data_IF_542420878288
#
_entry.id   IF_542420878288
#
_cell.length_a   1.000
_cell.length_b   1.000
_cell.length_c   1.000
_cell.angle_alpha   90.00
_cell.angle_beta   90.00
_cell.angle_gamma   90.00
#
_symmetry.space_group_name_H-M   'P 1'
#
loop_
_entity.id
_entity.type
_entity.pdbx_description
1 polymer ?
#
# COMPACT_ATOMS: atom_id res chain seq x y z
N UNK A 1 0.54 14.65 -9.63
CA UNK A 1 0.47 13.86 -8.13
C UNK A 1 1.35 13.30 -7.89
N UNK A 2 1.70 13.61 -6.38
CA UNK A 2 3.23 12.69 -5.85
C UNK A 2 2.56 11.92 -4.33
N UNK A 3 2.52 10.87 -4.83
CA UNK A 3 2.36 9.69 -3.69
C UNK A 3 3.05 9.13 -2.76
N UNK A 4 4.74 9.53 -2.94
CA UNK A 4 5.55 9.65 -2.20
C UNK A 4 5.61 10.14 -0.65
N UNK A 5 5.61 8.96 0.46
CA UNK A 5 5.91 9.90 1.99
C UNK A 5 6.83 10.83 2.04
N UNK A 6 6.07 11.99 2.06
CA UNK A 6 7.01 13.24 3.06
C UNK A 6 6.56 13.13 4.28
N UNK A 7 7.40 14.37 4.82
CA UNK A 7 7.19 14.97 6.49
C UNK A 7 8.02 15.75 6.51
N UNK A 8 7.85 17.12 7.79
CA UNK A 8 9.21 18.18 7.73
C UNK A 8 10.51 18.17 7.09
N UNK A 9 11.12 16.10 8.22
CA UNK A 9 12.07 16.21 7.42
C UNK A 9 12.61 16.16 6.05
N UNK A 10 11.62 16.28 4.91
CA UNK A 10 11.97 15.65 3.53
C UNK A 10 12.23 17.54 3.39
N UNK A 11 12.09 18.43 3.67
CA UNK A 11 12.11 19.42 3.41
C UNK A 11 14.11 19.30 3.77
N UNK A 12 14.58 18.99 4.75
CA UNK A 12 15.73 19.54 5.67
C UNK A 12 16.90 18.17 4.63
N UNK A 13 16.77 17.42 4.42
CA UNK A 13 16.94 16.37 3.02
C UNK A 13 17.41 16.54 2.13
N UNK A 14 16.04 17.09 1.27
CA UNK A 14 16.44 18.33 0.23
C UNK A 14 17.05 18.85 -0.01
N UNK A 15 17.59 20.10 0.76
CA UNK A 15 18.64 21.17 1.16
C UNK A 15 20.05 20.56 1.55
N UNK A 16 20.24 19.13 1.87
CA UNK A 16 21.61 17.86 2.52
C UNK A 16 21.81 18.01 0.60
N UNK A 17 20.69 17.71 -0.40
CA UNK A 17 20.96 17.15 -1.28
C UNK A 17 20.90 18.41 -2.17
N UNK A 18 21.21 19.59 -2.34
CA UNK A 18 21.26 20.75 -2.85
C UNK A 18 22.46 21.44 -2.77
N UNK A 19 22.54 21.19 -1.37
CA UNK A 19 23.88 21.67 -0.82
C UNK A 19 25.17 20.94 -1.65
N UNK A 20 25.10 19.50 -1.51
CA UNK A 20 25.94 18.83 -2.20
C UNK A 20 25.86 18.60 -3.64
N UNK A 21 24.94 18.88 -3.92
CA UNK A 21 24.96 19.23 -5.71
C UNK A 21 25.66 20.51 -6.26
N UNK A 22 25.40 21.65 -5.27
CA UNK A 22 25.49 22.88 -6.12
C UNK A 22 26.97 23.58 -5.15
N UNK A 23 27.97 23.03 -4.38
CA UNK A 23 28.82 23.13 -3.39
C UNK A 23 29.80 22.30 -3.05
N UNK A 24 29.33 20.74 -3.47
CA UNK A 24 30.35 19.51 -3.23
C UNK A 24 30.15 19.74 -1.41
N UNK A 25 30.10 20.07 -0.93
CA UNK A 25 29.70 19.77 0.37
C UNK A 25 28.89 18.89 1.02
N UNK A 26 29.14 17.78 1.43
CA UNK A 26 28.61 16.39 2.41
C UNK A 26 27.72 17.55 4.07
N UNK A 27 26.65 17.74 3.73
CA UNK A 27 26.01 17.87 5.29
C UNK A 27 25.03 17.10 5.23
N UNK A 28 24.71 16.63 7.08
CA UNK A 28 23.66 15.70 6.89
C UNK A 28 23.29 16.35 7.97
N UNK A 29 21.93 16.21 8.48
CA UNK A 29 21.04 16.81 10.28
C UNK A 29 20.94 15.62 10.57
N UNK A 30 21.76 15.89 11.98
CA UNK A 30 21.85 14.96 12.81
C UNK A 30 20.54 14.19 13.54
N UNK A 31 19.85 15.21 13.66
CA UNK A 31 18.37 15.28 14.70
C UNK A 31 17.28 14.51 13.92
N UNK A 32 17.81 13.88 12.23
CA UNK A 32 17.05 13.34 11.75
C UNK A 32 17.39 11.50 11.94
N UNK A 33 16.48 10.90 12.34
CA UNK A 33 16.53 9.71 12.67
C UNK A 33 17.01 8.59 11.78
N UNK A 34 17.54 7.83 11.63
CA UNK A 34 17.63 6.39 10.41
C UNK A 34 16.27 6.01 9.84
N UNK A 35 15.22 5.76 10.86
CA UNK A 35 14.05 5.91 10.63
C UNK A 35 13.18 6.50 9.55
N UNK A 36 13.24 7.95 9.99
CA UNK A 36 12.83 8.90 9.54
C UNK A 36 13.19 8.95 7.73
N UNK A 37 14.67 8.69 7.81
CA UNK A 37 15.61 8.51 6.82
C UNK A 37 15.28 7.62 5.58
N UNK A 38 14.63 6.31 6.19
CA UNK A 38 14.66 5.45 5.58
C UNK A 38 12.68 5.20 4.83
N UNK A 39 12.15 6.56 5.83
CA UNK A 39 10.39 5.88 5.25
C UNK A 39 10.42 7.30 4.32
N UNK A 40 10.90 9.02 4.66
CA UNK A 40 10.46 10.16 4.03
C UNK A 40 11.44 10.16 2.76
N UNK A 41 10.63 10.68 2.22
CA UNK A 41 11.25 11.06 0.46
C UNK A 41 12.40 12.15 0.89
N UNK A 42 13.21 12.51 0.08
CA UNK A 42 13.77 13.84 -0.27
C UNK A 42 13.26 15.01 -1.28
N UNK A 43 12.39 14.68 -1.30
CA UNK A 43 11.18 15.58 -2.32
C UNK A 43 11.94 15.84 -3.98
N UNK A 44 13.17 15.28 -3.97
CA UNK A 44 13.83 14.76 -5.67
C UNK A 44 12.84 14.44 -6.43
N UNK A 45 12.10 13.50 -6.13
CA UNK A 45 10.66 12.91 -6.49
C UNK A 45 9.66 13.95 -7.26
N UNK A 46 9.60 14.97 -6.61
CA UNK A 46 8.47 15.80 -7.18
C UNK A 46 9.00 17.25 -8.09
N UNK A 47 10.36 16.63 -8.82
CA UNK A 47 10.74 17.69 -9.96
C UNK A 47 10.69 16.83 -11.37
N UNK A 48 10.22 17.26 -12.03
CA UNK A 48 10.47 17.10 -13.38
C UNK A 48 11.19 18.02 -14.12
N UNK A 49 11.27 17.68 -15.80
CA UNK A 49 11.89 18.13 -16.59
C UNK A 49 10.87 19.36 -16.69
N UNK A 50 11.88 20.15 -16.87
CA UNK A 50 11.19 22.20 -17.05
C UNK A 50 10.77 22.20 -18.52
N UNK A 51 9.20 22.11 -18.46
CA UNK A 51 8.64 22.41 -19.38
C UNK A 51 8.03 24.02 -19.65
N UNK A 52 8.17 24.56 -20.84
CA UNK A 52 8.25 26.09 -20.78
C UNK A 52 6.87 26.36 -21.37
N UNK A 53 5.79 25.27 -21.80
CA UNK A 53 4.43 25.35 -21.85
C UNK A 53 3.89 25.10 -21.22
N UNK A 54 3.69 24.48 -19.49
CA UNK A 54 3.24 24.47 -18.31
C UNK A 54 3.31 26.25 -17.69
N UNK A 55 3.71 26.70 -18.40
CA UNK A 55 3.44 28.34 -17.63
C UNK A 55 2.14 28.75 -17.72
N UNK A 56 1.45 28.64 -16.51
CA UNK A 56 -0.41 28.92 -17.03
C UNK A 56 -0.86 28.86 -15.78
N UNK A 57 -0.02 28.67 -14.67
CA UNK A 57 -0.76 29.03 -13.17
C UNK A 57 -0.42 30.25 -12.40
N UNK A 58 -2.03 30.64 -11.95
CA UNK A 58 -2.13 32.25 -11.59
C UNK A 58 -1.39 32.22 -10.35
N UNK A 59 -0.44 33.08 -9.85
CA UNK A 59 0.50 33.14 -8.74
C UNK A 59 -1.18 33.35 -7.36
N UNK A 60 -1.42 32.70 -6.52
CA UNK A 60 -2.03 33.10 -5.23
C UNK A 60 -2.06 34.29 -5.21
N UNK A 61 -3.11 34.66 -4.95
CA UNK A 61 -3.27 36.52 -4.01
C UNK A 61 -3.15 35.78 -2.81
N UNK A 62 -2.12 36.27 -2.54
CA UNK A 62 -1.25 36.68 -1.53
C UNK A 62 -2.23 37.12 0.03
N UNK A 63 -2.42 38.23 -0.29
CA UNK A 63 -2.73 39.39 0.44
C UNK A 63 -3.95 39.13 0.95
N UNK A 64 -4.98 38.44 0.29
CA UNK A 64 -6.22 37.46 0.27
C UNK A 64 -6.27 36.13 1.02
N UNK A 65 -5.08 34.87 1.20
CA UNK A 65 -4.69 34.46 1.78
C UNK A 65 -4.52 34.85 3.73
N UNK A 66 -3.62 35.76 3.45
CA UNK A 66 -2.94 36.91 4.98
C UNK A 66 -4.40 37.03 5.57
N UNK A 67 -5.17 37.86 4.58
CA UNK A 67 -6.39 38.23 5.69
C UNK A 67 -7.29 36.73 5.83
N UNK A 68 -7.55 35.84 5.18
CA UNK A 68 -8.14 34.61 5.48
C UNK A 68 -7.36 34.10 6.51
N UNK A 69 -6.37 34.41 6.67
CA UNK A 69 -5.50 33.65 8.04
C UNK A 69 -6.13 34.81 9.34
N UNK A 70 -5.48 35.53 9.16
CA UNK A 70 -5.95 37.16 10.27
C UNK A 70 -7.66 36.52 10.90
N UNK A 71 -8.59 36.91 9.61
CA UNK A 71 -9.60 36.34 9.84
C UNK A 71 -10.24 35.06 10.50
N UNK A 72 -9.40 33.99 10.14
CA UNK A 72 -9.54 33.14 11.32
C UNK A 72 -9.40 32.69 12.55
N UNK A 73 -8.81 33.78 12.98
CA UNK A 73 -8.43 33.96 14.96
C UNK A 73 -9.94 35.05 15.50
N UNK A 74 -10.77 35.32 14.20
CA UNK A 74 -12.33 35.47 15.26
C UNK A 74 -13.28 34.98 14.68
N UNK A 75 -13.38 33.52 13.61
CA UNK A 75 -14.44 33.04 13.94
C UNK A 75 -14.44 31.85 14.90
N UNK A 76 -15.64 31.73 14.92
CA UNK A 76 -16.34 30.85 16.21
C UNK A 76 -16.20 29.25 15.29
N UNK A 77 -15.40 28.75 17.05
CA UNK A 77 -15.38 27.30 16.46
C UNK A 77 -16.41 26.64 15.91
N UNK A 78 -16.71 25.90 14.80
CA UNK A 78 -17.99 25.12 14.88
C UNK A 78 -18.39 24.23 15.78
N UNK A 79 -19.81 24.11 16.16
CA UNK A 79 -20.05 23.63 17.17
C UNK A 79 -21.09 22.31 16.88
N UNK A 80 -20.93 22.08 15.38
CA UNK A 80 -21.74 21.29 14.94
C UNK A 80 -21.40 19.66 14.56
N UNK A 81 -20.64 19.78 15.46
CA UNK A 81 -19.50 18.14 15.60
C UNK A 81 -20.60 17.29 16.31
N UNK A 82 -21.06 16.46 15.61
CA UNK A 82 -22.31 15.50 15.62
C UNK A 82 -21.54 13.85 15.81
N UNK A 83 -21.93 13.03 16.99
CA UNK A 83 -21.55 12.15 16.57
C UNK A 83 -22.58 11.30 15.88
N UNK A 84 -22.10 10.14 14.85
CA UNK A 84 -22.38 9.71 13.66
C UNK A 84 -23.36 8.79 14.51
N UNK A 85 -24.59 8.58 14.04
CA UNK A 85 -25.65 6.83 14.67
C UNK A 85 -24.97 5.81 13.97
N UNK A 86 -25.63 4.84 14.96
CA UNK A 86 -25.41 3.63 14.20
C UNK A 86 -25.62 3.22 12.88
N UNK A 87 -26.87 3.74 12.77
CA UNK A 87 -27.36 3.51 10.86
C UNK A 87 -25.92 4.55 9.68
N UNK A 88 -25.76 5.70 10.53
CA UNK A 88 -24.92 6.20 9.56
C UNK A 88 -23.95 5.53 9.17
N UNK A 89 -23.09 5.16 11.08
CA UNK A 89 -21.59 4.21 10.66
C UNK A 89 -21.58 2.68 9.93
N UNK A 90 -23.36 2.41 10.33
CA UNK A 90 -23.15 1.02 9.01
C UNK A 90 -23.51 1.30 7.43
N UNK A 91 -23.59 2.70 7.33
CA UNK A 91 -23.84 3.26 5.63
C UNK A 91 -22.17 3.72 5.50
N UNK A 92 -21.72 4.21 6.13
CA UNK A 92 -19.70 4.51 5.98
C UNK A 92 -19.17 3.36 5.69
N UNK A 93 -19.65 2.07 6.77
CA UNK A 93 -19.03 0.36 6.34
C UNK A 93 -19.10 0.19 5.15
N UNK A 94 -20.41 0.27 5.00
CA UNK A 94 -20.79 -0.98 3.43
C UNK A 94 -21.00 0.34 1.91
N UNK A 95 -20.03 1.72 2.09
CA UNK A 95 -20.19 2.00 0.85
C UNK A 95 -19.65 3.33 1.34
N UNK A 96 -17.57 2.80 1.94
CA UNK A 96 -16.68 4.20 2.01
C UNK A 96 -16.74 4.85 0.88
N UNK A 97 -16.38 4.77 -0.35
CA UNK A 97 -16.46 5.47 -1.16
C UNK A 97 -17.10 5.83 -1.88
N UNK A 98 -18.83 5.94 -1.14
CA UNK A 98 -19.56 7.08 -1.61
C UNK A 98 -20.47 7.74 -0.41
N UNK A 99 -20.10 7.20 0.73
CA UNK A 99 -21.01 7.95 1.83
C UNK A 99 -20.63 9.11 1.71
N UNK A 100 -21.66 10.13 2.26
CA UNK A 100 -21.67 11.55 2.14
C UNK A 100 -20.67 11.87 3.73
N UNK A 101 -20.59 10.88 4.24
CA UNK A 101 -19.85 11.12 6.08
C UNK A 101 -18.50 10.86 5.51
N UNK A 102 -17.92 10.70 4.43
CA UNK A 102 -16.33 10.37 4.29
C UNK A 102 -16.13 11.42 3.37
N UNK A 103 -14.88 12.16 3.13
CA UNK A 103 -13.98 12.90 2.36
C UNK A 103 -14.00 12.25 0.84
N UNK A 104 -14.55 12.84 0.22
CA UNK A 104 -14.42 12.10 -1.69
C UNK A 104 -12.75 12.62 -2.38
N UNK A 105 -12.76 12.28 -2.97
CA UNK A 105 -11.99 13.01 -4.09
C UNK A 105 -12.44 13.18 -5.09
N UNK A 106 -12.23 14.77 -5.66
CA UNK A 106 -12.27 14.83 -6.67
C UNK A 106 -12.45 13.80 -8.06
N UNK A 107 -13.75 13.80 -8.74
CA UNK A 107 -14.05 12.38 -9.92
C UNK A 107 -12.62 13.12 -11.09
N UNK A 108 -12.32 11.82 -11.91
CA UNK A 108 -11.31 12.07 -12.49
C UNK A 108 -9.93 11.88 -11.57
N UNK A 109 -9.08 11.09 -13.27
CA UNK A 109 -7.72 10.81 -12.67
C UNK A 109 -6.83 12.38 -13.03
N UNK A 110 -5.90 11.81 -12.47
CA UNK A 110 -4.32 13.02 -12.66
C UNK A 110 -3.11 12.46 -12.97
N UNK A 111 -2.61 13.28 -13.66
CA UNK A 111 -1.23 12.77 -14.02
C UNK A 111 -0.20 12.27 -13.05
N UNK A 112 0.32 11.39 -12.64
CA UNK A 112 0.98 10.90 -11.51
C UNK A 112 2.29 10.84 -11.61
N UNK A 113 3.46 11.07 -10.89
CA UNK A 113 4.72 10.58 -10.77
C UNK A 113 5.36 9.62 -10.88
N UNK A 114 6.19 9.08 -11.32
CA UNK A 114 7.36 7.71 -11.04
C UNK A 114 7.53 8.26 -9.66
N UNK A 115 7.60 6.78 -8.90
CA UNK A 115 7.45 6.99 -7.33
C UNK A 115 8.95 5.68 -7.52
N UNK A 116 9.81 5.59 -6.30
CA UNK A 116 10.50 5.04 -6.62
C UNK A 116 10.48 3.64 -5.43
N UNK A 117 9.05 3.29 -5.47
CA UNK A 117 8.94 2.24 -5.02
C UNK A 117 8.96 0.69 -5.04
N UNK A 118 9.48 0.17 -4.82
CA UNK A 118 9.50 -1.27 -4.91
C UNK A 118 9.28 -2.63 -3.77
N UNK A 119 8.07 -2.63 -3.23
CA UNK A 119 7.57 -3.29 -1.79
C UNK A 119 6.08 -4.49 -2.36
N UNK A 120 7.20 -5.46 -1.02
CA UNK A 120 6.43 -6.85 -1.65
C UNK A 120 6.20 -6.98 0.42
N UNK A 121 4.62 -8.23 0.75
CA UNK A 121 4.73 -8.31 1.40
C UNK A 121 3.78 -9.53 1.35
N UNK A 122 4.38 -10.97 1.65
CA UNK A 122 3.97 -12.00 1.46
C UNK A 122 3.73 -12.93 3.10
N UNK A 123 2.50 -13.85 3.12
CA UNK A 123 2.34 -14.26 4.14
C UNK A 123 1.67 -15.87 4.03
N UNK A 124 2.14 -16.03 4.91
CA UNK A 124 2.00 -18.06 4.67
C UNK A 124 1.48 -18.85 5.99
N UNK A 125 1.10 -19.34 6.67
CA UNK A 125 1.22 -20.38 7.48
C UNK A 125 2.68 -21.24 7.82
N UNK A 126 3.05 -21.08 9.31
CA UNK A 126 4.28 -22.02 9.54
C UNK A 126 4.09 -23.54 9.28
N UNK A 127 5.21 -24.35 9.16
CA UNK A 127 4.66 -25.77 8.80
C UNK A 127 4.18 -26.19 9.56
N UNK A 128 3.81 -26.34 11.27
CA UNK A 128 3.09 -26.16 12.07
C UNK A 128 2.28 -26.04 12.35
N UNK A 129 1.79 -25.18 11.27
CA UNK A 129 0.44 -24.20 11.81
C UNK A 129 -0.05 -23.68 13.03
N UNK A 130 1.08 -23.04 13.87
CA UNK A 130 0.82 -22.62 14.95
C UNK A 130 1.29 -20.55 15.25
N UNK A 131 1.61 -20.27 13.87
CA UNK A 131 2.33 -19.56 13.70
C UNK A 131 1.73 -18.57 12.13
N UNK A 132 1.37 -17.61 11.97
CA UNK A 132 1.50 -16.57 10.39
C UNK A 132 2.54 -16.32 10.64
N UNK A 133 3.24 -16.11 9.41
CA UNK A 133 4.53 -15.85 8.85
C UNK A 133 4.09 -14.93 8.14
N UNK A 134 4.96 -13.48 7.97
CA UNK A 134 5.14 -12.12 7.37
C UNK A 134 6.28 -12.13 6.83
N UNK A 135 6.82 -11.93 5.61
CA UNK A 135 7.89 -11.85 5.19
C UNK A 135 7.53 -9.94 4.35
N UNK A 136 8.35 -9.14 4.18
CA UNK A 136 7.93 -7.88 3.90
C UNK A 136 9.63 -7.69 3.49
N UNK A 137 9.74 -7.33 2.17
CA UNK A 137 10.87 -6.39 1.55
C UNK A 137 10.44 -4.89 0.79
N UNK A 138 11.34 -3.98 0.64
CA UNK A 138 11.53 -3.08 0.07
C UNK A 138 12.63 -3.18 -0.68
N UNK A 139 12.55 -2.92 -2.09
CA UNK A 139 12.78 -4.11 -3.25
C UNK A 139 13.82 -2.71 -3.67
N UNK A 140 14.94 -2.87 -4.79
CA UNK A 140 16.14 -2.18 -5.52
C UNK A 140 16.48 -2.85 -6.52
N UNK A 141 15.96 -3.64 -7.15
CA UNK A 141 15.90 -4.59 -8.23
C UNK A 141 15.53 -3.15 -9.59
N UNK A 142 14.61 -2.67 -9.36
CA UNK A 142 13.48 -1.92 -10.10
C UNK A 142 14.07 -0.37 -10.73
N UNK A 143 14.45 0.09 -9.71
CA UNK A 143 14.75 1.48 -9.36
C UNK A 143 16.26 1.67 -8.83
N UNK A 144 16.94 0.77 -8.69
CA UNK A 144 18.60 1.15 -8.05
C UNK A 144 18.89 1.75 -6.98
N UNK A 145 20.00 2.48 -7.10
CA UNK A 145 20.13 3.49 -6.00
C UNK A 145 18.95 5.02 -5.87
N UNK A 146 17.93 4.80 -6.84
CA UNK A 146 17.21 5.66 -6.33
C UNK A 146 15.51 4.91 -6.09
N UNK A 147 16.10 3.47 -5.59
CA UNK A 147 15.25 3.13 -4.50
C UNK A 147 14.77 3.61 -3.50
N UNK A 148 13.58 3.80 -2.98
CA UNK A 148 13.13 4.43 -1.50
C UNK A 148 12.91 3.41 -0.85
N UNK A 149 12.89 3.75 0.62
CA UNK A 149 12.69 2.72 1.72
C UNK A 149 11.31 3.01 1.85
N UNK A 150 10.69 2.65 2.76
CA UNK A 150 9.34 2.53 3.13
C UNK A 150 9.06 1.96 4.67
N UNK A 151 7.52 2.56 5.39
CA UNK A 151 7.20 2.19 6.00
C UNK A 151 5.96 0.91 5.79
N UNK A 152 6.28 -0.05 7.11
CA UNK A 152 4.83 -0.90 6.69
C UNK A 152 4.07 -0.98 7.84
N UNK A 153 3.01 -0.60 7.68
CA UNK A 153 1.83 -0.56 9.18
C UNK A 153 1.05 -2.08 9.03
N UNK A 154 1.54 -2.55 9.92
CA UNK A 154 0.91 -4.10 10.29
C UNK A 154 -0.60 -3.97 11.36
N UNK A 155 -1.76 -4.37 11.00
CA UNK A 155 -2.62 -4.47 12.13
C UNK A 155 -3.49 -5.89 12.19
N UNK A 156 -2.78 -6.35 13.20
CA UNK A 156 -3.26 -7.56 13.48
C UNK A 156 -4.93 -7.29 14.43
N UNK A 157 -6.00 -7.90 13.42
CA UNK A 157 -7.55 -7.39 13.68
C UNK A 157 -7.92 -9.09 14.72
N UNK A 158 -8.88 -8.95 15.15
CA UNK A 158 -9.63 -10.16 15.85
C UNK A 158 -8.57 -10.56 16.79
N UNK A 159 -7.52 -9.94 17.65
CA UNK A 159 -6.64 -10.59 18.43
C UNK A 159 -7.64 -10.96 19.97
N UNK A 160 -6.67 -11.84 20.61
CA UNK A 160 -7.42 -12.24 22.15
C UNK A 160 -7.70 -11.06 23.60
N UNK A 161 -7.06 -10.29 23.07
CA UNK A 161 -6.07 -9.25 24.57
C UNK A 161 -6.99 -7.78 24.23
N UNK A 162 -8.06 -7.82 23.53
CA UNK A 162 -8.53 -6.44 24.06
C UNK A 162 -10.08 -6.60 24.68
N UNK A 163 -10.20 -6.10 25.54
CA UNK A 163 -11.46 -5.65 26.91
C UNK A 163 -12.42 -6.42 26.10
N UNK A 164 -13.22 -5.80 27.17
CA UNK A 164 -14.86 -6.18 27.21
C UNK A 164 -15.87 -7.13 25.88
N UNK A 165 -15.31 -7.53 24.91
CA UNK A 165 -15.80 -8.18 24.18
C UNK A 165 -14.64 -9.34 23.33
N UNK A 166 -14.64 -10.76 23.38
CA UNK A 166 -14.17 -11.38 22.84
C UNK A 166 -13.60 -11.15 20.92
N UNK A 167 -12.55 -11.09 20.82
CA UNK A 167 -12.71 -10.89 19.52
C UNK A 167 -12.48 -9.03 18.51
N UNK A 168 -12.71 -8.58 19.10
CA UNK A 168 -12.90 -7.10 18.74
C UNK A 168 -11.47 -6.66 19.17
N UNK A 169 -10.10 -6.87 19.84
CA UNK A 169 -8.98 -6.76 20.33
C UNK A 169 -8.22 -6.44 18.46
N UNK A 170 -7.20 -5.35 18.83
CA UNK A 170 -6.28 -4.37 17.23
C UNK A 170 -5.15 -4.41 18.25
N UNK A 171 -4.07 -5.16 17.28
CA UNK A 171 -2.36 -4.51 17.68
C UNK A 171 -2.17 -4.21 16.53
N UNK A 172 -0.97 -2.99 16.70
CA UNK A 172 -0.61 -2.52 15.52
C UNK A 172 1.00 -2.85 15.73
N UNK A 173 1.62 -3.12 14.33
CA UNK A 173 3.24 -2.60 14.82
C UNK A 173 3.57 -2.08 13.63
N UNK A 174 4.75 -1.14 13.40
CA UNK A 174 5.40 -0.45 12.36
C UNK A 174 6.63 -1.14 12.01
N UNK A 175 7.08 -0.75 10.83
CA UNK A 175 8.27 -1.54 10.60
C UNK A 175 8.38 -0.63 9.22
N UNK A 176 10.29 -0.13 9.51
CA UNK A 176 10.95 0.73 8.32
C UNK A 176 11.86 -0.05 7.79
N UNK A 177 11.70 -0.10 6.48
CA UNK A 177 12.65 -1.13 5.86
C UNK A 177 13.57 0.02 4.40
N UNK A 178 14.90 0.00 5.10
CA UNK A 178 15.36 0.87 3.92
C UNK A 178 15.57 0.00 2.31
N UNK A 179 15.88 0.31 1.35
CA UNK A 179 16.15 -0.21 -0.13
C UNK A 179 16.73 -1.25 -0.04
N UNK A 180 16.33 -2.73 0.08
CA UNK A 180 17.01 -4.19 -0.38
C UNK A 180 16.69 -4.67 1.20
N UNK A 181 16.56 -3.92 2.07
CA UNK A 181 16.20 -4.65 3.30
C UNK A 181 14.78 -5.62 3.38
N UNK A 182 14.98 -6.52 3.94
CA UNK A 182 14.02 -7.39 4.15
C UNK A 182 13.76 -8.13 5.56
N UNK A 183 12.31 -8.31 6.20
CA UNK A 183 11.97 -8.19 7.77
C UNK A 183 10.96 -9.64 7.21
N UNK A 184 11.16 -10.56 8.26
CA UNK A 184 10.50 -11.81 8.55
C UNK A 184 9.65 -11.91 10.01
N UNK A 185 8.40 -11.93 10.09
CA UNK A 185 8.19 -11.45 11.26
C UNK A 185 7.03 -12.64 11.68
N UNK A 186 6.60 -13.51 12.89
CA UNK A 186 5.96 -14.20 13.63
C UNK A 186 4.89 -13.78 13.83
N UNK A 187 3.32 -14.51 14.25
CA UNK A 187 2.52 -13.73 15.08
C UNK A 187 1.64 -15.22 14.99
N UNK A 188 2.19 -15.89 16.31
CA UNK A 188 1.00 -16.98 17.42
C UNK A 188 0.27 -17.03 16.82
N UNK A 189 -0.73 -17.72 16.13
CA UNK A 189 -2.14 -17.59 16.00
C UNK A 189 -3.02 -17.81 17.46
N UNK A 190 -1.95 -18.54 18.24
CA UNK A 190 -3.11 -18.07 19.86
C UNK A 190 -3.18 -16.45 20.35
N UNK A 191 -2.45 -15.55 19.58
CA UNK A 191 -2.87 -13.82 19.76
C UNK A 191 -4.61 -13.76 19.20
N UNK A 192 -4.98 -14.64 18.39
CA UNK A 192 -5.89 -14.67 17.38
C UNK A 192 -7.22 -15.45 18.35
N UNK A 193 -8.33 -14.64 17.92
CA UNK A 193 -9.54 -15.46 19.22
C UNK A 193 -9.81 -16.72 18.04
N UNK A 194 -10.27 -17.66 18.63
CA UNK A 194 -10.25 -18.54 18.10
C UNK A 194 -8.88 -19.10 17.03
N UNK A 195 -8.13 -19.06 16.97
CA UNK A 195 -6.80 -19.18 16.30
C UNK A 195 -7.23 -18.81 14.60
N UNK A 196 -8.55 -17.87 14.33
CA UNK A 196 -8.32 -17.17 13.52
C UNK A 196 -7.89 -15.80 12.67
N UNK A 197 -6.73 -15.79 12.71
CA UNK A 197 -5.77 -14.47 12.43
C UNK A 197 -6.81 -13.59 10.61
N UNK A 198 -6.57 -12.43 11.37
CA UNK A 198 -6.65 -11.51 10.33
C UNK A 198 -5.52 -10.32 10.25
N UNK A 199 -4.99 -10.64 9.27
CA UNK A 199 -3.52 -9.34 9.56
C UNK A 199 -3.73 -8.35 8.28
N UNK A 200 -3.99 -7.45 8.11
CA UNK A 200 -3.67 -5.80 7.45
C UNK A 200 -2.13 -5.63 7.16
N UNK A 201 -1.53 -5.45 5.97
CA UNK A 201 -0.42 -4.22 6.03
C UNK A 201 -0.38 -3.62 5.02
N UNK A 202 -0.52 -2.43 5.47
CA UNK A 202 -0.30 -1.39 4.61
C UNK A 202 1.14 -0.29 4.10
N UNK A 203 1.23 0.49 3.31
CA UNK A 203 2.40 1.19 2.73
C UNK A 203 1.79 1.99 2.09
N UNK A 204 2.88 2.57 1.68
CA UNK A 204 2.60 4.34 0.66
C UNK A 204 2.04 3.57 -0.62
N UNK A 205 1.73 4.64 -1.06
CA UNK A 205 1.16 4.80 -2.71
C UNK A 205 0.22 3.69 -3.01
N UNK A 206 -0.88 3.64 -1.90
CA UNK A 206 -1.87 2.35 -1.71
C UNK A 206 -1.45 1.12 -1.93
N UNK A 207 -0.36 0.93 -1.59
CA UNK A 207 0.18 -0.31 -1.12
C UNK A 207 -0.63 -1.03 0.17
N UNK A 208 -1.56 -2.59 -0.74
CA UNK A 208 -1.96 -3.14 0.61
C UNK A 208 -2.00 -4.68 0.60
N UNK A 209 -1.76 -5.28 1.75
CA UNK A 209 -2.13 -6.73 1.74
C UNK A 209 -3.14 -7.30 3.07
N UNK A 210 -4.13 -8.04 2.67
CA UNK A 210 -4.83 -8.47 3.54
C UNK A 210 -4.69 -9.81 3.65
N UNK A 211 -4.75 -10.69 4.73
CA UNK A 211 -4.44 -11.92 4.87
C UNK A 211 -5.31 -12.43 6.17
N UNK A 212 -6.60 -13.50 6.01
CA UNK A 212 -7.03 -13.93 6.64
C UNK A 212 -7.41 -15.75 6.18
N UNK A 213 -7.32 -16.00 7.78
CA UNK A 213 -7.72 -17.76 7.34
C UNK A 213 -7.79 -18.29 8.67
N UNK A 214 -7.17 -19.69 9.07
CA UNK A 214 -7.01 -20.53 10.06
C UNK A 214 -6.06 -21.97 9.87
N UNK A 215 -5.81 -22.52 11.12
CA UNK A 215 -4.78 -23.73 11.23
C UNK A 215 -5.31 -24.67 9.76
N UNK A 216 -6.64 -24.70 10.12
CA UNK A 216 -6.89 -25.61 9.20
C UNK A 216 -7.13 -25.22 7.25
N UNK A 217 -6.59 -24.25 7.01
CA UNK A 217 -6.45 -23.85 5.48
C UNK A 217 -5.56 -24.30 4.50
N UNK A 218 -6.07 -24.56 3.27
CA UNK A 218 -5.07 -25.20 2.48
C UNK A 218 -3.84 -24.60 2.29
N UNK A 219 -2.98 -25.59 1.99
CA UNK A 219 -1.41 -25.16 1.97
C UNK A 219 -1.09 -24.35 0.90
N UNK A 220 -1.21 -23.49 0.61
CA UNK A 220 -0.97 -22.47 -0.63
C UNK A 220 0.05 -21.47 -0.25
N UNK A 221 1.04 -21.33 -0.85
CA UNK A 221 1.81 -20.13 -1.03
C UNK A 221 1.33 -19.03 -2.34
N UNK A 222 1.21 -18.46 -1.86
CA UNK A 222 1.00 -16.98 -2.95
C UNK A 222 1.98 -15.63 -3.29
N UNK A 223 2.98 -15.37 -3.69
CA UNK A 223 3.82 -14.37 -4.02
C UNK A 223 3.62 -13.38 -5.47
N UNK A 224 3.77 -12.47 -5.67
CA UNK A 224 3.97 -11.43 -5.90
C UNK A 224 5.34 -10.90 -6.59
N UNK A 225 5.20 -10.88 -8.27
CA UNK A 225 6.40 -10.01 -8.88
C UNK A 225 5.93 -9.05 -10.03
N UNK A 226 6.72 -7.83 -10.27
CA UNK A 226 6.76 -7.32 -11.05
C UNK A 226 7.17 -8.37 -12.92
N UNK A 227 6.07 -8.19 -13.40
CA UNK A 227 6.25 -8.64 -14.66
C UNK A 227 7.46 -7.94 -15.77
N UNK A 228 8.20 -8.89 -16.03
CA UNK A 228 9.70 -8.25 -16.73
C UNK A 228 9.42 -9.34 -18.71
N UNK A 229 9.83 -8.27 -19.30
CA UNK A 229 9.84 -9.20 -20.55
C UNK A 229 11.71 -8.81 -20.54
N UNK A 230 12.45 -10.13 -20.77
CA UNK A 230 14.05 -9.27 -20.78
C UNK A 230 13.88 -8.96 -19.10
N UNK A 231 14.51 -7.29 -19.39
CA UNK A 231 14.85 -6.74 -18.72
C UNK A 231 14.57 -5.54 -18.34
N UNK A 232 13.14 -5.22 -19.61
CA UNK A 232 12.23 -4.49 -19.41
C UNK A 232 10.89 -4.72 -18.32
N UNK A 233 10.68 -3.64 -17.55
CA UNK A 233 8.98 -3.88 -16.80
C UNK A 233 8.14 -3.95 -17.96
N UNK A 234 7.04 -4.67 -17.93
CA UNK A 234 5.74 -4.95 -19.02
C UNK A 234 4.71 -3.82 -18.15
N UNK A 235 4.43 -3.54 -16.72
CA UNK A 235 3.44 -3.09 -16.00
C UNK A 235 2.84 -3.44 -15.75
N UNK A 236 2.81 -5.14 -15.47
CA UNK A 236 1.94 -6.05 -15.41
C UNK A 236 2.19 -6.76 -13.87
N UNK A 237 2.05 -6.97 -12.98
CA UNK A 237 1.75 -7.92 -11.98
C UNK A 237 1.77 -9.54 -12.33
N UNK A 238 2.64 -10.35 -11.72
CA UNK A 238 2.70 -11.80 -12.02
C UNK A 238 2.56 -12.30 -10.68
N UNK A 239 1.47 -13.30 -10.22
CA UNK A 239 0.94 -13.86 -9.56
C UNK A 239 1.31 -15.15 -9.64
N UNK A 240 2.32 -15.35 -8.42
CA UNK A 240 3.08 -17.28 -8.33
C UNK A 240 2.29 -17.57 -6.78
N UNK A 241 1.80 -19.04 -8.03
CA UNK A 241 1.08 -19.60 -7.09
C UNK A 241 1.92 -20.80 -6.65
N UNK A 242 2.19 -22.11 -5.15
CA UNK A 242 2.43 -23.07 -5.19
C UNK A 242 1.54 -23.53 -4.12
N UNK A 243 1.53 -24.87 -4.60
CA UNK A 243 0.75 -25.67 -3.75
C UNK A 243 1.34 -26.67 -2.88
N UNK A 244 1.60 -26.54 -1.85
CA UNK A 244 2.39 -27.15 -1.36
C UNK A 244 1.84 -28.40 -0.04
N UNK A 245 0.49 -28.20 -0.69
CA UNK A 245 -0.46 -29.44 -0.01
C UNK A 245 -0.42 -30.77 -0.87
N UNK A 246 -0.58 -32.09 -0.03
CA UNK A 246 -0.55 -33.23 -1.06
C UNK A 246 -2.19 -33.41 -1.89
N UNK A 247 -2.72 -32.52 -2.40
CA UNK A 247 -4.23 -32.29 -2.91
C UNK A 247 -4.35 -31.53 -3.64
N UNK A 248 -4.57 -31.72 -5.33
CA UNK A 248 -4.43 -30.66 -5.96
C UNK A 248 -5.49 -29.66 -5.38
N UNK A 249 -5.53 -28.80 -5.48
CA UNK A 249 -6.14 -27.68 -5.51
C UNK A 249 -6.49 -26.25 -6.20
N UNK A 250 -7.88 -26.13 -6.19
CA UNK A 250 -8.29 -24.59 -7.22
C UNK A 250 -8.39 -23.49 -6.75
N UNK A 251 -7.53 -22.30 -7.28
CA UNK A 251 -7.74 -21.07 -6.83
C UNK A 251 -8.10 -20.61 -7.66
N UNK A 252 -9.16 -19.43 -7.30
CA UNK A 252 -9.36 -18.22 -7.95
C UNK A 252 -8.49 -17.04 -7.76
N UNK A 253 -8.19 -16.10 -8.65
CA UNK A 253 -7.81 -14.83 -9.01
C UNK A 253 -8.41 -13.69 -9.25
N UNK A 254 -9.65 -12.92 -7.99
CA UNK A 254 -10.52 -12.23 -8.45
C UNK A 254 -10.13 -10.86 -8.18
N UNK A 255 -10.28 -9.82 -9.25
CA UNK A 255 -10.38 -8.41 -9.23
C UNK A 255 -11.07 -7.89 -8.23
N UNK A 256 -10.76 -6.95 -7.77
CA UNK A 256 -11.73 -6.35 -6.43
C UNK A 256 -12.38 -4.87 -7.02
N UNK A 257 -11.58 -4.52 -8.18
CA UNK A 257 -11.76 -2.90 -8.35
C UNK A 257 -11.61 -2.83 -10.00
N UNK A 258 -11.12 -3.39 -10.66
CA UNK A 258 -11.03 -2.75 -12.08
C UNK A 258 -11.90 -3.58 -13.36
N UNK A 259 -12.51 -4.37 -12.74
CA UNK A 259 -13.60 -5.37 -13.41
C UNK A 259 -12.84 -5.68 -14.43
N UNK A 260 -11.33 -6.59 -14.05
CA UNK A 260 -10.85 -7.88 -14.71
C UNK A 260 -11.60 -8.80 -14.03
N UNK A 261 -11.58 -10.19 -15.40
CA UNK A 261 -12.26 -11.26 -15.36
C UNK A 261 -11.37 -12.14 -13.79
N UNK A 262 -12.28 -13.21 -13.61
CA UNK A 262 -11.81 -13.63 -12.26
C UNK A 262 -10.97 -15.05 -13.21
N UNK A 263 -9.58 -15.42 -12.75
CA UNK A 263 -8.57 -16.44 -13.35
C UNK A 263 -8.83 -17.35 -12.25
N UNK A 264 -9.48 -18.64 -13.40
CA UNK A 264 -9.40 -19.95 -12.14
C UNK A 264 -8.26 -20.90 -12.45
N UNK A 265 -7.69 -21.37 -11.78
CA UNK A 265 -6.33 -22.33 -11.92
C UNK A 265 -6.22 -23.65 -10.75
N UNK A 266 -6.15 -25.21 -11.17
CA UNK A 266 -6.32 -26.05 -10.91
C UNK A 266 -4.76 -26.49 -10.46
N UNK A 267 -4.14 -26.45 -9.13
CA UNK A 267 -2.46 -26.67 -8.88
C UNK A 267 -2.77 -27.73 -8.71
N UNK A 268 -1.76 -29.07 -9.07
CA UNK A 268 -1.36 -30.30 -8.73
C UNK A 268 -0.88 -30.18 -7.21
N UNK A 269 -0.60 -30.98 -6.44
CA UNK A 269 -0.05 -31.22 -5.37
C UNK A 269 1.35 -31.18 -5.38
N UNK A 270 2.20 -30.25 -5.09
CA UNK A 270 3.50 -29.96 -4.89
C UNK A 270 3.85 -28.99 -5.96
N UNK A 271 3.24 -28.84 -6.89
CA UNK A 271 3.00 -27.70 -8.17
C UNK A 271 2.77 -26.18 -8.36
N UNK A 272 3.54 -25.64 -9.50
CA UNK A 272 3.68 -24.27 -8.97
C UNK A 272 2.52 -23.42 -10.33
N UNK A 273 1.64 -22.78 -10.40
CA UNK A 273 1.33 -21.85 -11.39
C UNK A 273 2.15 -20.50 -10.91
N UNK A 274 1.66 -19.79 -12.38
CA UNK A 274 2.09 -17.99 -12.43
C UNK A 274 0.85 -17.74 -13.46
N UNK A 275 0.41 -16.62 -13.34
CA UNK A 275 -0.45 -16.09 -13.63
C UNK A 275 -0.21 -14.64 -14.04
N UNK A 276 -0.25 -13.92 -15.11
CA UNK A 276 0.04 -12.46 -15.36
C UNK A 276 -1.68 -11.68 -15.52
N UNK A 277 -1.31 -10.72 -14.44
CA UNK A 277 -2.67 -9.83 -14.66
C UNK A 277 -1.91 -8.93 -15.99
N UNK A 278 -2.80 -8.67 -16.90
CA UNK A 278 -2.59 -7.10 -17.70
C UNK A 278 -3.22 -5.84 -16.71
N UNK A 279 -2.65 -5.29 -16.64
CA UNK A 279 -2.92 -3.72 -16.08
C UNK A 279 -3.17 -2.47 -16.20
N UNK A 280 -3.04 -2.83 -17.92
CA UNK A 280 -2.80 -1.99 -18.78
C UNK A 280 -4.45 -0.75 -18.98
N UNK A 281 -5.10 -1.44 -18.64
CA UNK A 281 -6.51 -0.81 -18.26
C UNK A 281 -6.69 0.35 -17.02
N UNK A 282 -6.14 -0.34 -16.27
CA UNK A 282 -5.77 0.22 -14.67
C UNK A 282 -4.70 1.32 -14.81
N UNK A 283 -3.55 1.29 -15.46
CA UNK A 283 -2.76 2.05 -15.73
C UNK A 283 -1.41 1.52 -14.37
N UNK A 284 -1.62 0.39 -14.39
CA UNK A 284 -0.42 -0.24 -13.74
C UNK A 284 -1.31 -0.31 -12.08
N UNK A 285 -2.37 -0.10 -11.57
CA UNK A 285 -2.97 -0.09 -10.32
C UNK A 285 -3.67 -1.79 -10.34
N UNK A 286 -3.56 -2.36 -9.24
CA UNK A 286 -4.22 -3.95 -9.34
C UNK A 286 -5.09 -3.65 -7.86
N UNK A 287 -6.24 -4.45 -7.49
CA UNK A 287 -6.43 -4.66 -6.25
C UNK A 287 -7.19 -6.45 -6.27
N UNK A 288 -6.39 -7.30 -6.10
CA UNK A 288 -7.18 -8.52 -6.73
C UNK A 288 -7.42 -9.99 -5.09
N UNK A 289 -7.88 -10.27 -4.82
CA UNK A 289 -8.11 -11.57 -4.11
C UNK A 289 -7.96 -12.89 -4.72
N UNK A 290 -7.13 -13.39 -3.81
CA UNK A 290 -6.59 -15.00 -3.84
C UNK A 290 -7.56 -15.98 -3.11
N UNK A 291 -8.43 -16.67 -3.21
CA UNK A 291 -9.37 -17.63 -2.97
C UNK A 291 -9.02 -19.22 -3.39
N UNK A 292 -9.59 -19.94 -2.53
CA UNK A 292 -9.30 -21.38 -2.94
C UNK A 292 -10.94 -21.62 -2.43
N UNK A 293 -11.51 -23.28 -3.83
CA UNK A 293 -12.48 -23.33 -3.70
C UNK A 293 -12.98 -24.43 -2.36
N UNK A 294 -11.86 -24.73 -1.38
CA UNK A 294 -11.98 -25.22 -0.04
C UNK A 294 -11.97 -24.88 1.38
N UNK A 295 -11.78 -23.41 1.64
CA UNK A 295 -11.56 -22.56 2.42
C UNK A 295 -11.99 -21.15 2.54
N UNK A 296 -12.50 -20.54 3.35
CA UNK A 296 -12.89 -19.36 3.48
C UNK A 296 -11.30 -18.56 3.79
N UNK A 297 -10.45 -19.04 3.87
CA UNK A 297 -8.90 -18.23 3.79
C UNK A 297 -8.40 -17.38 2.67
N UNK A 298 -8.55 -15.71 2.53
CA UNK A 298 -8.07 -14.56 1.50
C UNK A 298 -6.73 -14.58 1.79
N UNK A 299 -5.64 -14.01 0.80
CA UNK A 299 -5.12 -13.32 0.29
C UNK A 299 -5.26 -12.25 -0.21
N UNK A 300 -5.54 -11.28 -0.22
CA UNK A 300 -5.42 -9.83 -1.12
C UNK A 300 -4.48 -8.89 -1.09
N UNK A 301 -4.17 -8.56 -2.26
CA UNK A 301 -3.08 -7.80 -2.92
C UNK A 301 -3.51 -6.59 -3.76
N UNK A 302 -3.50 -5.64 -2.97
CA UNK A 302 -3.38 -4.20 -4.12
C UNK A 302 -2.03 -3.54 -4.02
N UNK A 303 -2.32 -2.23 -4.74
CA UNK A 303 -1.09 -1.85 -4.97
C UNK A 303 -1.10 -0.68 -6.72
N UNK A 304 0.22 -0.78 -6.76
CA UNK A 304 0.70 0.15 -8.14
C UNK A 304 2.08 -0.49 -8.64
N UNK A 305 2.32 -1.20 -9.88
CA UNK A 305 3.51 -1.58 -10.71
C UNK A 305 4.21 -0.11 -10.71
N UNK A 306 5.35 -0.05 -9.99
CA UNK A 306 6.28 1.37 -10.36
C UNK A 306 7.06 1.20 -11.48
N UNK A 307 6.86 1.34 -12.35
CA UNK A 307 8.13 1.44 -13.65
C UNK A 307 9.21 2.01 -13.62
N UNK A 308 9.20 3.28 -13.28
CA UNK A 308 9.59 4.64 -13.07
C UNK A 308 9.23 5.18 -14.18
N UNK A 309 8.32 5.36 -14.94
CA UNK A 309 7.54 6.12 -15.55
C UNK A 309 6.12 7.08 -15.10
N UNK A 310 6.07 7.96 -15.34
CA UNK A 310 4.69 8.69 -14.94
C UNK A 310 3.38 8.05 -16.02
N UNK A 311 2.61 8.29 -14.90
CA UNK A 311 1.23 7.81 -15.40
C UNK A 311 0.64 8.40 -14.51
N UNK A 312 -1.25 8.19 -13.99
CA UNK A 312 -2.11 8.52 -13.58
C UNK A 312 -2.09 8.14 -12.25
N UNK A 313 -3.10 8.79 -11.41
CA UNK A 313 -3.85 8.29 -10.02
C UNK A 313 -4.67 7.35 -10.07
N UNK A 314 -4.71 6.74 -8.90
CA UNK A 314 -6.06 5.41 -9.31
C UNK A 314 -7.29 5.77 -9.70
N UNK A 315 -7.63 5.10 -10.71
CA UNK A 315 -9.12 5.14 -11.58
C UNK A 315 -10.08 4.96 -10.51
N UNK A 316 -9.54 4.49 -9.37
CA UNK A 316 -11.14 3.56 -8.65
C UNK A 316 -10.73 4.70 -7.57
N UNK A 317 -9.92 5.46 -7.27
CA UNK A 317 -10.09 6.64 -6.19
C UNK A 317 -10.84 7.62 -6.81
N UNK A 318 -10.81 7.72 -8.33
CA UNK A 318 -10.96 8.78 -9.53
C UNK A 318 -12.53 8.56 -9.55
N UNK A 319 -13.30 7.78 -9.41
CA UNK A 319 -14.72 7.54 -9.77
C UNK A 319 -14.33 7.20 -11.52
N UNK A 320 -14.14 6.65 -11.85
CA UNK A 320 -14.07 6.35 -13.23
C UNK A 320 -13.61 4.79 -13.96
N UNK A 321 -13.75 3.90 -13.05
CA UNK A 321 -13.70 2.39 -13.04
C UNK A 321 -15.67 2.06 -13.14
#
# INVERSE_FOLDING_TARGET
MNSQLFDHTSTLMFLENFVQNKHGKKVREENISEWRRSVSGDLTSIFRPYDVKESGLDFLNRDKFVVSIQQARDKEIPLDYRKLTASQIEEVNSNLLRSQFTPHQEKGTRPSCALPYELYAEGRLSSDRTKFELHMKAGNDVHGKRSAGAPFNVYLRNTSGGGASAGQGMMVATYALKPGDTLNEEFPLSHFANSRYSIDVHGPNGFYRAFTGDPHEPAIQVRTAYERRGQLLTGNVQVHLHNTGERPLTVAVQDNAYKAITITRTIAAGHEASIVLDLKRSYGWYDFTVKTNSSEAEARFAGRVETGRSSISDPLMGDVV
#
